data_IF_141984455392
#
_entry.id   IF_141984455392
#
_cell.length_a   1.000
_cell.length_b   1.000
_cell.length_c   1.000
_cell.angle_alpha   90.00
_cell.angle_beta   90.00
_cell.angle_gamma   90.00
#
_symmetry.space_group_name_H-M   'P 1'
#
loop_
_entity.id
_entity.type
_entity.pdbx_description
1 polymer ?
#
# COMPACT_ATOMS: atom_id res chain seq x y z
N UNK A 1 -36.06 10.52 3.87
CA UNK A 1 -35.25 9.82 4.96
C UNK A 1 -34.17 9.78 3.19
N UNK A 2 -33.14 10.34 4.00
CA UNK A 2 -31.94 10.05 3.61
C UNK A 2 -31.13 8.62 2.79
N UNK A 3 -31.50 8.18 2.14
CA UNK A 3 -30.83 7.11 1.88
C UNK A 3 -29.38 6.81 2.29
N UNK A 4 -28.46 6.05 2.72
CA UNK A 4 -27.06 6.18 3.04
C UNK A 4 -26.41 5.67 1.68
N UNK A 5 -25.49 6.19 1.34
CA UNK A 5 -24.64 6.22 0.22
C UNK A 5 -23.74 4.78 0.77
N UNK A 6 -23.46 3.82 0.15
CA UNK A 6 -22.33 2.24 0.35
C UNK A 6 -21.56 3.12 -0.04
N UNK A 7 -20.28 3.28 0.60
CA UNK A 7 -18.87 3.56 0.07
C UNK A 7 -18.00 2.30 0.21
N UNK A 8 -17.63 1.53 -1.24
CA UNK A 8 -16.62 0.92 -2.27
C UNK A 8 -15.03 1.79 -1.71
N UNK A 9 -14.29 1.27 -1.25
CA UNK A 9 -12.73 1.91 -1.17
C UNK A 9 -12.33 0.71 -2.48
N UNK A 10 -11.82 1.41 -3.59
CA UNK A 10 -11.09 0.45 -4.36
C UNK A 10 -9.75 -0.30 -3.49
N UNK A 11 -9.36 -1.70 -3.78
CA UNK A 11 -8.12 -2.21 -3.45
C UNK A 11 -6.97 -1.46 -4.35
N UNK A 12 -5.81 -1.26 -3.72
CA UNK A 12 -4.68 -0.17 -3.99
C UNK A 12 -4.16 -0.76 -5.22
N UNK A 13 -4.35 -2.27 -5.62
CA UNK A 13 -3.73 -2.62 -7.26
C UNK A 13 -4.94 -2.45 -7.76
N UNK A 14 -6.00 -2.02 -7.94
CA UNK A 14 -6.78 -1.23 -8.93
C UNK A 14 -7.58 -0.07 -8.76
N UNK A 15 -6.60 0.68 -7.68
CA UNK A 15 -7.07 1.88 -7.19
C UNK A 15 -7.03 2.68 -8.42
N UNK A 16 -5.50 3.18 -9.57
CA UNK A 16 -5.11 3.53 -10.40
C UNK A 16 -6.09 2.95 -11.20
N UNK A 17 -6.64 4.78 -11.95
CA UNK A 17 -7.01 4.92 -13.40
C UNK A 17 -6.67 3.79 -14.48
N UNK A 18 -5.64 4.41 -14.63
CA UNK A 18 -4.38 3.32 -15.60
C UNK A 18 -4.86 1.58 -15.88
N UNK A 19 -5.20 1.43 -14.18
CA UNK A 19 -5.15 -0.32 -14.56
C UNK A 19 -6.54 -0.78 -14.51
N UNK A 20 -7.34 0.38 -14.44
CA UNK A 20 -8.78 0.19 -15.33
C UNK A 20 -8.72 0.39 -16.64
N UNK A 21 -7.82 0.97 -17.15
CA UNK A 21 -8.41 1.28 -18.90
C UNK A 21 -8.23 -0.19 -20.03
N UNK A 22 -7.42 -1.20 -19.52
CA UNK A 22 -7.17 -2.29 -20.47
C UNK A 22 -8.98 -2.99 -20.08
N UNK A 23 -9.36 -2.73 -19.22
CA UNK A 23 -11.16 -3.33 -19.24
C UNK A 23 -12.20 -2.66 -20.43
N UNK A 24 -12.24 -1.81 -20.78
CA UNK A 24 -12.81 -0.63 -21.65
C UNK A 24 -12.32 0.29 -22.83
N UNK A 25 -12.28 0.03 -24.25
CA UNK A 25 -12.23 0.46 -25.28
C UNK A 25 -12.55 1.95 -25.19
N UNK A 26 -13.47 2.50 -24.02
CA UNK A 26 -13.58 3.91 -24.08
C UNK A 26 -12.49 4.49 -22.81
N UNK A 27 -11.99 3.44 -22.19
CA UNK A 27 -10.89 3.76 -21.31
C UNK A 27 -9.82 4.20 -21.96
N UNK A 28 -9.60 3.74 -23.11
CA UNK A 28 -8.08 3.67 -24.30
C UNK A 28 -8.55 5.24 -24.03
N UNK A 29 -9.24 6.21 -24.64
CA UNK A 29 -9.53 7.15 -25.18
C UNK A 29 -9.18 8.68 -24.22
N UNK A 30 -9.12 7.53 -22.56
CA UNK A 30 -9.12 9.04 -21.72
C UNK A 30 -7.68 8.65 -21.41
N UNK A 31 -6.40 8.14 -21.28
CA UNK A 31 -5.12 7.52 -21.75
C UNK A 31 -4.39 9.10 -21.91
N UNK A 32 -4.87 9.93 -22.38
CA UNK A 32 -4.08 11.40 -22.35
C UNK A 32 -4.47 12.38 -22.32
N UNK A 33 -5.48 12.33 -21.53
CA UNK A 33 -6.75 13.47 -20.53
C UNK A 33 -6.34 13.44 -19.14
N UNK A 34 -6.20 12.09 -18.51
CA UNK A 34 -6.11 12.27 -17.14
C UNK A 34 -4.68 11.89 -17.14
N UNK A 35 -4.21 12.90 -16.39
CA UNK A 35 -3.16 13.24 -15.39
C UNK A 35 -2.26 11.47 -14.88
N UNK A 36 -1.23 11.20 -15.32
CA UNK A 36 -0.26 9.51 -14.92
C UNK A 36 -0.60 9.31 -13.69
N UNK A 37 -1.25 8.83 -13.24
CA UNK A 37 -1.51 8.23 -11.25
C UNK A 37 -2.31 9.08 -10.57
N UNK A 38 -3.62 9.25 -11.57
CA UNK A 38 -4.18 9.58 -11.09
C UNK A 38 -5.35 8.02 -10.42
N UNK A 39 -5.71 8.38 -9.25
CA UNK A 39 -6.35 6.78 -8.51
C UNK A 39 -8.00 7.75 -7.78
N UNK A 40 -8.23 6.44 -7.78
CA UNK A 40 -9.99 5.87 -7.38
C UNK A 40 -9.58 5.68 -5.95
N UNK A 41 -9.95 7.15 -5.01
CA UNK A 41 -10.06 6.97 -3.17
C UNK A 41 -11.23 6.37 -2.93
N UNK A 42 -11.89 6.57 -3.86
CA UNK A 42 -13.52 5.50 -3.45
C UNK A 42 -14.54 5.89 -4.53
N UNK A 43 -15.53 4.83 -4.60
CA UNK A 43 -16.65 4.57 -5.02
C UNK A 43 -17.83 4.49 -4.13
N UNK A 44 -18.57 5.91 -4.25
CA UNK A 44 -19.94 5.44 -3.49
C UNK A 44 -21.40 5.32 -4.42
N UNK A 45 -22.02 4.65 -3.65
CA UNK A 45 -23.05 4.02 -4.42
C UNK A 45 -24.18 4.27 -4.05
N UNK A 46 -25.18 4.84 -4.55
CA UNK A 46 -26.88 5.12 -3.77
C UNK A 46 -28.04 3.99 -5.14
N UNK A 47 -27.55 2.67 -4.25
CA UNK A 47 -28.61 1.60 -5.39
C UNK A 47 -29.88 2.12 -5.37
N UNK A 48 -30.72 2.86 -4.34
CA UNK A 48 -31.82 3.72 -4.92
C UNK A 48 -31.88 4.40 -5.65
N UNK A 49 -31.08 5.27 -5.94
CA UNK A 49 -31.15 6.47 -6.91
C UNK A 49 -30.23 5.85 -8.40
N UNK A 50 -30.29 4.74 -8.34
CA UNK A 50 -28.48 4.31 -9.35
C UNK A 50 -27.38 4.87 -9.57
N UNK A 51 -27.53 5.93 -8.59
CA UNK A 51 -26.34 7.02 -8.52
C UNK A 51 -24.96 6.41 -8.29
N UNK A 52 -23.81 6.93 -8.51
CA UNK A 52 -22.39 6.17 -8.27
C UNK A 52 -21.89 7.88 -8.15
N UNK A 53 -20.94 8.22 -7.40
CA UNK A 53 -19.92 8.99 -7.43
C UNK A 53 -18.68 8.64 -7.26
N UNK A 54 -17.64 8.90 -8.12
CA UNK A 54 -16.07 8.36 -8.03
C UNK A 54 -15.66 9.54 -7.50
N UNK A 55 -14.72 9.17 -6.06
CA UNK A 55 -13.92 10.21 -5.29
C UNK A 55 -12.26 9.95 -5.76
N UNK A 56 -11.98 11.27 -7.09
CA UNK A 56 -10.55 10.73 -7.64
C UNK A 56 -9.38 11.57 -6.73
N UNK A 57 -8.25 11.14 -7.07
CA UNK A 57 -7.06 11.88 -5.93
C UNK A 57 -6.29 12.35 -7.66
N UNK A 58 -5.75 13.13 -8.04
CA UNK A 58 -4.49 13.00 -9.07
C UNK A 58 -3.61 13.99 -8.32
N UNK A 59 -1.98 14.04 -8.87
CA UNK A 59 -0.98 14.60 -9.09
C UNK A 59 -1.13 15.64 -9.67
N UNK A 60 -1.71 16.39 -10.53
CA UNK A 60 -1.85 17.35 -11.53
C UNK A 60 -3.92 17.24 -11.40
N UNK A 61 -4.65 18.42 -11.28
CA UNK A 61 -5.92 18.68 -11.41
C UNK A 61 -6.41 18.30 -12.72
N UNK A 62 -7.38 16.92 -12.54
CA UNK A 62 -8.09 16.68 -13.61
C UNK A 62 -9.12 17.99 -13.99
N UNK A 63 -8.64 18.23 -15.76
CA UNK A 63 -9.37 19.12 -16.02
C UNK A 63 -11.16 18.45 -16.72
N UNK A 64 -11.81 19.53 -16.89
CA UNK A 64 -12.71 19.37 -16.84
C UNK A 64 -13.25 18.02 -17.79
N UNK A 65 -12.59 18.10 -18.64
CA UNK A 65 -12.68 17.06 -19.86
C UNK A 65 -12.11 15.77 -19.50
N UNK A 66 -11.25 15.37 -18.33
CA UNK A 66 -10.34 14.33 -18.02
C UNK A 66 -11.76 13.90 -17.13
N UNK A 67 -12.04 14.61 -16.21
CA UNK A 67 -13.43 14.16 -15.62
C UNK A 67 -15.14 14.28 -16.27
N UNK A 68 -15.26 14.30 -17.57
CA UNK A 68 -16.23 13.90 -18.58
C UNK A 68 -16.26 12.65 -18.99
N UNK A 69 -15.04 12.57 -19.55
CA UNK A 69 -14.42 11.25 -19.85
C UNK A 69 -14.25 9.99 -19.07
N UNK A 70 -13.84 10.27 -17.57
CA UNK A 70 -13.58 9.23 -16.70
C UNK A 70 -15.62 9.15 -16.51
N UNK A 71 -16.11 10.21 -16.37
CA UNK A 71 -17.80 10.05 -16.36
C UNK A 71 -18.49 9.03 -17.19
N UNK A 72 -18.25 8.90 -18.64
CA UNK A 72 -18.73 8.53 -19.93
C UNK A 72 -18.46 7.19 -19.91
N UNK A 73 -16.98 6.76 -19.48
CA UNK A 73 -16.54 5.61 -19.50
C UNK A 73 -16.59 4.55 -18.26
N UNK A 74 -16.74 5.28 -17.29
CA UNK A 74 -17.74 4.52 -16.26
C UNK A 74 -19.10 4.16 -16.37
N UNK A 75 -19.88 5.55 -16.95
CA UNK A 75 -21.07 5.12 -17.39
C UNK A 75 -21.77 4.04 -18.03
N UNK A 76 -20.87 3.75 -19.15
CA UNK A 76 -20.36 2.61 -20.39
C UNK A 76 -20.29 1.41 -19.60
N UNK A 77 -19.31 1.01 -18.38
CA UNK A 77 -19.16 0.23 -17.71
C UNK A 77 -19.98 -0.53 -16.75
N UNK A 78 -21.00 0.52 -16.14
CA UNK A 78 -22.03 0.27 -15.30
C UNK A 78 -23.36 1.04 -15.76
N UNK A 79 -23.78 0.38 -16.47
CA UNK A 79 -25.07 0.94 -17.94
C UNK A 79 -26.09 1.42 -16.55
N UNK A 80 -26.57 0.25 -15.72
CA UNK A 80 -27.41 0.54 -14.50
C UNK A 80 -27.16 1.31 -13.64
N UNK A 81 -26.40 2.39 -13.72
CA UNK A 81 -26.50 3.44 -13.24
C UNK A 81 -27.25 5.17 -13.89
N UNK A 82 -27.81 5.52 -12.98
CA UNK A 82 -28.86 6.71 -14.06
C UNK A 82 -28.09 8.15 -13.96
N UNK A 83 -26.56 8.02 -12.85
CA UNK A 83 -26.33 9.09 -12.54
C UNK A 83 -24.57 8.51 -12.77
N UNK A 84 -23.53 9.40 -13.22
CA UNK A 84 -22.41 8.94 -12.62
C UNK A 84 -21.90 10.39 -12.31
N UNK A 85 -21.34 10.63 -11.10
CA UNK A 85 -19.99 11.92 -10.58
C UNK A 85 -19.04 11.72 -10.15
N UNK A 86 -18.23 12.56 -10.82
CA UNK A 86 -16.58 12.11 -10.80
C UNK A 86 -16.45 13.78 -9.82
N UNK A 87 -15.82 13.44 -8.86
CA UNK A 87 -15.54 14.33 -7.74
C UNK A 87 -13.77 14.36 -7.70
N UNK A 88 -12.81 15.40 -8.21
CA UNK A 88 -11.69 15.18 -7.41
C UNK A 88 -11.69 16.01 -5.87
N UNK A 89 -10.76 15.13 -5.49
CA UNK A 89 -10.07 15.40 -4.04
C UNK A 89 -8.89 16.19 -4.21
N UNK A 90 -8.68 17.33 -4.14
CA UNK A 90 -7.16 17.91 -3.57
C UNK A 90 -6.68 17.02 -2.16
N UNK A 91 -5.53 16.56 -2.48
CA UNK A 91 -4.72 16.26 -1.31
C UNK A 91 -3.68 16.91 -1.11
N UNK A 92 -3.88 18.57 -0.41
CA UNK A 92 -2.92 19.25 0.03
C UNK A 92 -1.60 18.53 -0.63
N UNK A 93 -0.73 18.47 -1.00
CA UNK A 93 1.17 18.18 -0.52
C UNK A 93 1.54 18.73 0.79
N UNK A 94 1.96 17.55 1.48
CA UNK A 94 2.45 17.48 2.90
C UNK A 94 4.02 18.81 2.71
N UNK A 95 4.00 19.38 3.64
CA UNK A 95 5.36 20.29 3.31
C UNK A 95 6.63 19.65 3.26
N UNK A 96 6.77 18.24 4.44
CA UNK A 96 7.79 17.26 4.37
C UNK A 96 7.39 15.58 4.15
N UNK A 97 7.82 15.58 3.32
CA UNK A 97 7.58 14.06 2.77
C UNK A 97 8.40 12.74 3.68
N UNK A 98 9.59 13.45 3.62
CA UNK A 98 10.20 12.14 4.77
C UNK A 98 10.15 12.45 6.06
N UNK A 99 9.51 13.30 6.19
CA UNK A 99 9.13 13.34 8.23
C UNK A 99 7.95 12.32 7.94
N UNK A 100 6.79 12.95 7.05
CA UNK A 100 5.99 12.49 6.92
C UNK A 100 5.62 11.06 6.97
N UNK A 101 6.90 10.41 5.96
CA UNK A 101 6.80 9.14 5.87
C UNK A 101 7.11 8.32 7.41
N UNK A 102 8.31 8.44 7.54
CA UNK A 102 9.29 8.47 9.58
C UNK A 102 7.44 8.27 10.39
N UNK A 103 6.57 9.15 10.48
CA UNK A 103 5.79 9.13 11.18
C UNK A 103 4.46 7.98 10.78
N UNK A 104 4.42 7.98 9.48
CA UNK A 104 3.50 7.36 8.90
C UNK A 104 3.56 6.09 8.14
N UNK A 105 4.86 5.41 8.32
CA UNK A 105 5.53 4.19 7.54
C UNK A 105 4.48 3.00 7.85
N UNK A 106 4.51 2.81 9.30
CA UNK A 106 4.33 1.98 9.68
C UNK A 106 2.38 1.75 9.53
N UNK A 107 1.60 2.57 9.25
CA UNK A 107 0.44 2.28 8.98
C UNK A 107 -0.03 2.57 7.67
N UNK A 108 1.04 2.55 6.64
CA UNK A 108 1.32 2.62 4.92
C UNK A 108 1.50 1.38 4.42
N UNK A 109 2.27 0.62 5.80
CA UNK A 109 2.80 -1.01 5.19
C UNK A 109 1.60 -1.39 5.88
N UNK A 110 0.54 -1.46 7.24
CA UNK A 110 -0.04 -1.76 7.57
C UNK A 110 -1.60 -1.79 6.66
N UNK A 111 -1.70 -0.96 6.00
CA UNK A 111 -3.23 -0.35 4.70
C UNK A 111 -2.50 -1.10 3.80
N UNK A 112 -1.39 -1.28 2.88
CA UNK A 112 -0.90 -1.76 2.17
C UNK A 112 -0.88 -3.52 2.13
N UNK A 113 -0.71 -3.85 3.50
CA UNK A 113 -0.84 -5.55 3.86
C UNK A 113 -2.33 -6.00 3.69
N UNK A 114 -3.24 -5.12 3.79
CA UNK A 114 -4.80 -5.40 4.12
C UNK A 114 -4.81 -5.77 1.88
N UNK A 115 -4.23 -4.85 1.53
CA UNK A 115 -4.68 -5.76 -0.07
C UNK A 115 -3.61 -5.96 -0.86
N UNK A 116 -2.13 -6.23 -0.23
CA UNK A 116 -1.39 -7.05 -0.79
C UNK A 116 -0.80 -8.33 0.63
N UNK A 117 -1.83 -9.17 1.10
CA UNK A 117 -1.30 -9.90 2.61
C UNK A 117 -0.04 -10.45 1.62
N UNK A 118 0.17 -11.02 0.85
CA UNK A 118 1.62 -11.94 0.08
C UNK A 118 2.40 -10.66 0.53
N UNK A 119 3.10 -9.61 0.64
CA UNK A 119 3.72 -8.58 1.06
C UNK A 119 4.51 -8.51 2.36
N UNK A 120 3.58 -8.90 3.39
CA UNK A 120 3.41 -8.96 4.83
C UNK A 120 4.98 -9.77 5.51
N UNK A 121 4.96 -10.11 5.20
CA UNK A 121 6.52 -11.00 5.38
C UNK A 121 8.05 -10.13 4.89
N UNK A 122 7.96 -9.45 3.79
CA UNK A 122 8.57 -9.18 3.65
C UNK A 122 8.86 -7.14 3.65
N UNK A 123 7.72 -6.55 3.61
CA UNK A 123 7.01 -4.92 4.21
C UNK A 123 7.77 -4.96 5.72
N UNK A 124 7.32 -6.19 6.34
CA UNK A 124 7.32 -5.57 7.81
C UNK A 124 8.48 -5.13 8.70
N UNK A 125 9.86 -5.67 7.69
CA UNK A 125 11.24 -4.70 8.09
C UNK A 125 11.16 -3.97 6.97
N UNK A 126 10.77 -3.42 6.51
CA UNK A 126 10.90 -2.77 4.68
C UNK A 126 11.70 -1.17 5.98
N UNK A 127 12.26 -0.89 5.11
CA UNK A 127 13.27 0.51 5.53
C UNK A 127 12.99 1.54 4.28
N UNK A 128 12.87 2.65 5.18
CA UNK A 128 11.81 3.74 3.25
C UNK A 128 13.14 4.64 3.87
N UNK A 129 13.84 5.42 2.73
CA UNK A 129 14.29 6.37 2.74
C UNK A 129 14.41 7.21 1.47
N UNK A 130 14.19 8.26 1.28
CA UNK A 130 13.71 9.00 0.53
C UNK A 130 14.95 9.75 -0.18
N UNK A 131 15.30 9.42 -1.40
CA UNK A 131 16.23 9.75 -2.54
C UNK A 131 16.57 10.39 -3.28
N UNK A 132 16.41 12.19 -3.78
CA UNK A 132 16.62 12.66 -4.71
C UNK A 132 15.13 12.48 -5.17
N UNK A 133 14.40 12.25 -4.43
CA UNK A 133 12.66 12.29 -5.05
C UNK A 133 11.88 11.14 -5.08
N UNK A 134 13.24 10.00 -4.78
CA UNK A 134 12.20 8.90 -5.38
C UNK A 134 12.66 8.10 -3.56
N UNK A 135 11.21 6.95 -3.59
CA UNK A 135 11.65 6.17 -2.16
C UNK A 135 11.98 5.59 -2.25
N UNK A 136 13.44 5.18 -1.98
CA UNK A 136 13.66 3.89 -1.46
C UNK A 136 13.38 2.94 -0.62
N UNK A 137 12.82 1.54 -1.05
CA UNK A 137 12.60 0.81 0.01
C UNK A 137 13.54 -0.53 0.13
N UNK A 138 14.12 -0.56 1.52
CA UNK A 138 15.22 -1.73 1.21
C UNK A 138 14.20 -2.69 2.25
N UNK A 139 14.77 -3.90 1.43
CA UNK A 139 13.89 -5.10 2.04
C UNK A 139 15.22 -6.10 1.72
N UNK A 140 15.49 -6.87 3.35
CA UNK A 140 16.17 -7.78 3.93
C UNK A 140 16.76 -8.79 2.87
N UNK A 141 16.06 -9.22 1.39
CA UNK A 141 17.08 -9.90 0.69
C UNK A 141 15.94 -9.44 -0.78
N UNK A 142 17.12 -10.37 -1.40
CA UNK A 142 16.85 -10.01 -3.13
C UNK A 142 15.43 -10.73 -3.79
N UNK A 143 15.52 -12.15 -3.07
CA UNK A 143 14.17 -12.81 -2.98
C UNK A 143 12.94 -12.12 -2.62
N UNK A 144 12.88 -11.15 -2.19
CA UNK A 144 12.20 -10.43 -1.20
C UNK A 144 11.56 -9.38 -2.37
N UNK A 145 12.48 -8.78 -3.02
CA UNK A 145 12.43 -7.60 -4.10
C UNK A 145 11.85 -7.86 -5.03
N UNK A 146 12.16 -9.43 -5.37
CA UNK A 146 11.71 -9.44 -6.69
C UNK A 146 9.92 -10.13 -6.53
N UNK A 147 9.64 -11.48 -5.54
CA UNK A 147 8.37 -11.04 -4.82
C UNK A 147 7.55 -9.76 -5.17
N UNK A 148 7.76 -8.34 -4.26
CA UNK A 148 7.34 -7.49 -4.18
C UNK A 148 7.22 -6.68 -5.68
N UNK A 149 8.32 -6.52 -6.99
CA UNK A 149 8.06 -6.22 -7.54
C UNK A 149 7.19 -6.77 -8.61
N UNK A 150 7.21 -8.16 -8.94
CA UNK A 150 5.74 -8.92 -9.30
C UNK A 150 4.48 -8.92 -9.10
N UNK A 151 4.75 -8.34 -7.74
CA UNK A 151 3.31 -8.09 -7.29
C UNK A 151 2.91 -6.59 -7.42
N UNK A 152 4.12 -5.67 -7.95
CA UNK A 152 3.58 -4.23 -8.50
C UNK A 152 3.70 -3.52 -6.84
N UNK A 153 4.19 -4.13 -5.71
CA UNK A 153 4.35 -3.27 -4.85
C UNK A 153 4.56 -1.48 -4.39
N UNK A 154 5.20 -1.69 -5.37
CA UNK A 154 6.08 -0.34 -5.67
C UNK A 154 5.17 0.82 -6.43
N UNK A 155 3.82 0.76 -7.20
CA UNK A 155 2.88 1.16 -7.62
C UNK A 155 1.46 1.17 -6.43
N UNK A 156 1.57 0.08 -5.86
CA UNK A 156 0.53 0.75 -4.95
C UNK A 156 0.94 1.29 -3.76
N UNK A 157 2.36 1.12 -3.11
CA UNK A 157 2.83 2.10 -2.53
C UNK A 157 2.72 3.34 -2.63
N UNK A 158 2.85 3.61 -4.02
CA UNK A 158 3.49 5.37 -4.78
C UNK A 158 1.69 5.65 -4.53
N UNK A 159 0.51 4.75 -4.92
CA UNK A 159 -1.25 5.30 -4.59
C UNK A 159 -1.17 5.83 -3.46
N UNK A 160 -0.83 4.79 -2.59
CA UNK A 160 -1.55 5.08 -1.05
C UNK A 160 -0.62 6.43 -0.77
N UNK A 161 0.78 6.11 -0.91
CA UNK A 161 1.28 8.18 -0.49
C UNK A 161 0.84 8.84 -1.26
N UNK A 162 0.37 8.45 -2.27
CA UNK A 162 -0.66 9.83 -3.29
C UNK A 162 -1.78 10.31 -2.60
N UNK A 163 -2.59 9.41 -2.38
CA UNK A 163 -4.06 9.41 -1.95
C UNK A 163 -3.77 9.87 -0.10
N UNK A 164 -2.98 9.70 0.50
CA UNK A 164 -3.05 10.12 1.78
C UNK A 164 -1.88 11.30 2.35
N UNK A 165 -0.72 11.27 1.47
CA UNK A 165 0.29 12.58 1.53
C UNK A 165 -0.03 13.36 0.13
N UNK A 166 -0.78 13.43 -0.86
CA UNK A 166 -0.72 14.21 -1.89
C UNK A 166 0.30 14.70 -2.89
N UNK A 167 1.70 13.51 -2.47
CA UNK A 167 2.81 13.26 -3.45
C UNK A 167 2.80 12.16 -4.44
N UNK A 168 2.70 12.57 -5.19
CA UNK A 168 3.60 11.42 -6.61
C UNK A 168 4.89 11.15 -6.39
N UNK A 169 5.17 9.74 -6.16
CA UNK A 169 6.28 9.54 -5.74
C UNK A 169 7.13 8.12 -6.57
N UNK A 170 8.19 8.39 -7.11
CA UNK A 170 8.61 7.18 -7.55
C UNK A 170 9.25 6.12 -6.44
N UNK A 171 8.58 5.33 -6.29
CA UNK A 171 9.23 3.87 -5.96
C UNK A 171 10.14 3.02 -6.18
N UNK A 172 11.00 2.55 -5.70
CA UNK A 172 11.98 1.90 -5.76
C UNK A 172 12.28 0.53 -4.87
N UNK A 173 12.37 -0.73 -5.18
CA UNK A 173 12.39 -1.62 -4.30
C UNK A 173 13.97 -2.39 -4.51
N UNK A 174 14.77 -2.04 -3.75
CA UNK A 174 16.27 -2.85 -3.43
C UNK A 174 16.54 -3.61 -2.25
N UNK A 175 17.24 -4.33 -2.55
CA UNK A 175 18.07 -5.63 -1.32
C UNK A 175 18.80 -4.55 -0.32
N UNK A 176 18.74 -4.30 0.88
CA UNK A 176 19.53 -3.47 1.66
C UNK A 176 20.50 -4.75 2.29
N UNK A 177 21.30 -3.94 3.16
CA UNK A 177 22.44 -4.91 4.37
C UNK A 177 21.53 -4.70 5.44
N UNK A 178 20.87 -5.98 5.61
CA UNK A 178 20.45 -6.48 7.35
C UNK A 178 21.15 -7.25 8.16
N UNK A 179 22.65 -7.44 7.74
CA UNK A 179 23.37 -8.26 8.56
C UNK A 179 23.85 -8.07 9.58
N UNK A 180 23.49 -6.76 10.47
CA UNK A 180 23.53 -6.51 11.87
C UNK A 180 22.45 -7.26 12.44
N UNK A 181 21.18 -6.85 11.62
CA UNK A 181 19.74 -7.32 12.68
C UNK A 181 20.03 -8.94 12.46
N UNK A 182 20.42 -9.65 11.02
CA UNK A 182 20.38 -11.12 11.76
C UNK A 182 21.57 -11.61 12.67
N UNK A 183 22.64 -10.68 12.55
CA UNK A 183 23.95 -10.98 13.91
C UNK A 183 23.01 -10.93 15.35
N UNK A 184 22.07 -9.91 15.46
CA UNK A 184 21.64 -9.22 16.26
C UNK A 184 20.48 -10.68 16.94
N UNK A 185 19.75 -10.97 16.19
CA UNK A 185 18.35 -12.21 16.51
C UNK A 185 19.55 -13.39 16.41
N UNK A 186 20.54 -13.86 15.67
CA UNK A 186 20.93 -15.25 16.05
C UNK A 186 22.05 -15.17 17.22
N UNK A 187 22.51 -14.19 17.89
CA UNK A 187 23.06 -13.88 19.53
C UNK A 187 22.14 -13.99 20.33
N UNK A 188 20.60 -13.28 20.11
CA UNK A 188 19.92 -13.70 21.01
C UNK A 188 19.24 -15.28 21.44
N UNK A 189 18.88 -15.34 19.91
CA UNK A 189 18.46 -17.26 19.95
C UNK A 189 19.73 -18.23 20.33
N UNK A 190 21.06 -17.85 20.57
CA UNK A 190 22.08 -18.75 21.46
C UNK A 190 22.20 -18.27 22.36
N UNK A 191 21.90 -17.11 22.55
CA UNK A 191 21.54 -16.94 24.53
C UNK A 191 20.81 -17.44 25.21
N UNK A 192 19.00 -18.06 24.09
CA UNK A 192 18.26 -18.45 24.43
C UNK A 192 18.60 -19.50 24.91
N UNK A 193 18.70 -20.13 23.46
CA UNK A 193 19.35 -22.13 23.51
C UNK A 193 20.32 -22.24 24.75
N UNK A 194 21.70 -21.18 25.06
CA UNK A 194 22.06 -21.70 26.19
C UNK A 194 21.73 -21.62 27.64
N UNK A 195 20.81 -20.51 27.82
CA UNK A 195 19.77 -20.81 29.07
C UNK A 195 19.15 -21.76 29.48
N UNK A 196 18.11 -22.63 27.87
CA UNK A 196 17.48 -23.49 28.04
C UNK A 196 17.88 -24.49 28.21
N UNK A 197 19.36 -24.81 27.69
CA UNK A 197 20.61 -25.75 28.26
C UNK A 197 20.96 -25.92 29.39
N UNK A 198 21.28 -24.62 30.27
CA UNK A 198 21.84 -24.41 31.49
C UNK A 198 20.15 -24.89 32.64
N UNK A 199 18.93 -24.98 32.11
CA UNK A 199 17.94 -24.59 32.83
C UNK A 199 17.87 -26.69 32.36
N UNK A 200 18.02 -26.72 31.55
CA UNK A 200 18.09 -28.21 31.49
C UNK A 200 18.84 -29.43 32.63
N UNK A 201 20.47 -28.90 32.64
CA UNK A 201 21.39 -29.20 33.11
C UNK A 201 21.02 -29.06 34.73
N UNK A 202 20.97 -27.61 35.00
CA UNK A 202 20.37 -27.44 36.34
C UNK A 202 19.61 -28.71 37.07
N UNK A 203 18.34 -28.96 36.29
CA UNK A 203 17.31 -29.94 36.75
C UNK A 203 17.89 -31.14 36.88
N UNK A 204 19.13 -31.85 36.68
CA UNK A 204 19.25 -32.89 36.43
C UNK A 204 20.41 -33.07 37.37
N UNK A 205 20.56 -32.02 38.44
CA UNK A 205 21.50 -32.77 39.78
C UNK A 205 20.96 -33.38 40.60
N UNK A 206 21.66 -34.57 40.97
CA UNK A 206 21.18 -35.27 42.28
C UNK A 206 20.98 -34.86 43.57
N UNK A 207 20.15 -35.67 43.87
CA UNK A 207 19.30 -35.53 45.06
C UNK A 207 21.06 -36.08 45.88
N UNK A 208 22.11 -35.84 47.15
CA UNK A 208 23.12 -36.29 48.07
C UNK A 208 22.62 -37.50 48.70
N UNK A 209 22.90 -39.04 48.53
CA UNK A 209 22.69 -40.00 49.29
C UNK A 209 22.19 -40.08 50.19
N UNK A 210 21.21 -40.65 50.44
CA UNK A 210 20.88 -41.11 52.05
C UNK A 210 22.03 -42.34 52.68
N UNK A 211 22.72 -41.99 53.14
CA UNK A 211 23.76 -42.54 54.23
C UNK A 211 22.74 -43.21 55.13
N UNK A 212 23.01 -44.76 55.35
CA UNK A 212 21.74 -44.91 56.60
C UNK A 212 23.16 -45.10 58.01
#
# INVERSE_FOLDING_TARGET
MKTPWVRITPSLRRARIADLLPVSASLSRVAGEIPEGTCIRCIQVDPRRRACRLEVVSPQSCDQKGAELLRSAFQEMFPDFDSVEVVERSSSPCEDLDSWLKDNWSNLVSELMKDVPSANGWMGSARPRLESGCLIVEIENQAGVEVLKNKRVDDALSAVILMQAGHRVRVRLRAGDFSETARAIEQQQEEERQRYVEELLSDSSPSPAHRK
#
